data_IF_832995193455
#
_entry.id   IF_832995193455
#
_cell.length_a   1.000
_cell.length_b   1.000
_cell.length_c   1.000
_cell.angle_alpha   90.00
_cell.angle_beta   90.00
_cell.angle_gamma   90.00
#
_symmetry.space_group_name_H-M   'P 1'
#
loop_
_entity.id
_entity.type
_entity.pdbx_description
1 polymer ?
#
# COMPACT_ATOMS: atom_id res chain seq x y z
N UNK A 1 13.93 0.61 -4.16
CA UNK A 1 12.87 0.99 -3.68
C UNK A 1 12.29 0.86 -1.93
N UNK A 2 13.50 1.02 -1.05
CA UNK A 2 14.07 1.40 0.16
C UNK A 2 13.84 2.77 0.56
N UNK A 3 13.09 3.56 1.32
CA UNK A 3 13.44 4.52 1.66
C UNK A 3 14.70 4.91 2.30
N UNK A 4 14.79 4.06 3.80
CA UNK A 4 16.08 4.03 3.96
C UNK A 4 16.70 3.22 3.72
N UNK A 5 18.05 3.38 2.96
CA UNK A 5 19.01 2.95 2.64
C UNK A 5 20.08 2.40 3.32
N UNK A 6 20.72 2.63 4.42
CA UNK A 6 21.48 2.06 5.12
C UNK A 6 20.55 0.94 6.22
N UNK A 7 19.15 0.60 6.22
CA UNK A 7 18.48 -0.88 6.97
C UNK A 7 18.29 -1.52 5.84
N UNK A 8 17.54 -2.82 6.20
CA UNK A 8 16.97 -3.81 5.76
C UNK A 8 17.06 -4.11 4.33
N UNK A 9 16.26 -5.01 3.73
CA UNK A 9 16.75 -6.05 2.85
C UNK A 9 16.22 -5.18 1.64
N UNK A 10 16.62 -5.37 0.62
CA UNK A 10 16.17 -4.55 -0.61
C UNK A 10 15.55 -5.99 -1.67
N UNK A 11 14.48 -4.90 -2.16
CA UNK A 11 13.89 -5.60 -3.16
C UNK A 11 14.17 -6.21 -3.85
N UNK A 12 15.43 -6.68 -4.67
CA UNK A 12 16.29 -7.54 -4.77
C UNK A 12 16.90 -8.52 -4.44
N UNK A 13 16.94 -8.53 -3.12
CA UNK A 13 17.43 -9.37 -1.81
C UNK A 13 16.23 -10.52 -1.99
N UNK A 14 15.17 -9.95 -1.18
CA UNK A 14 13.57 -10.45 -1.05
C UNK A 14 12.93 -11.09 -2.34
N UNK A 15 13.21 -10.86 -3.82
CA UNK A 15 13.18 -11.32 -4.65
C UNK A 15 14.22 -12.67 -5.23
N UNK A 16 15.05 -12.65 -4.67
CA UNK A 16 16.18 -13.26 -5.07
C UNK A 16 15.73 -14.76 -3.55
N UNK A 17 15.66 -14.28 -2.72
CA UNK A 17 15.48 -15.56 -1.50
C UNK A 17 14.14 -16.30 -1.30
N UNK A 18 13.46 -15.53 -1.68
CA UNK A 18 12.12 -15.51 -1.15
C UNK A 18 11.26 -16.63 -2.11
N UNK A 19 10.55 -17.78 -1.75
CA UNK A 19 9.95 -18.79 -2.29
C UNK A 19 8.26 -18.50 -3.11
N UNK A 20 8.01 -19.51 -3.95
CA UNK A 20 6.86 -19.28 -5.16
C UNK A 20 6.03 -18.94 -4.20
N UNK A 21 5.70 -19.58 -3.45
CA UNK A 21 4.41 -19.48 -2.30
C UNK A 21 4.50 -18.16 -1.54
N UNK A 22 5.41 -17.96 -1.05
CA UNK A 22 5.63 -16.99 -0.29
C UNK A 22 5.45 -15.17 -1.12
N UNK A 23 5.92 -15.61 -1.97
CA UNK A 23 6.04 -14.53 -2.87
C UNK A 23 4.69 -14.65 -3.90
N UNK A 24 3.98 -15.38 -3.91
CA UNK A 24 2.30 -14.93 -4.67
C UNK A 24 1.83 -14.28 -3.39
N UNK A 25 1.87 -14.78 -2.58
CA UNK A 25 1.23 -14.53 -0.97
C UNK A 25 1.56 -13.10 -0.66
N UNK A 26 2.62 -12.63 -0.74
CA UNK A 26 3.36 -11.48 -0.46
C UNK A 26 2.24 -10.74 -1.79
N UNK A 27 2.34 -10.61 -3.19
CA UNK A 27 1.63 -10.05 -4.06
C UNK A 27 0.22 -9.86 -4.28
N UNK A 28 -0.62 -10.51 -3.63
CA UNK A 28 -1.73 -10.84 -3.45
C UNK A 28 -2.26 -10.33 -2.32
N UNK A 29 -1.56 -10.16 -1.11
CA UNK A 29 -2.05 -9.69 0.28
C UNK A 29 -1.67 -8.06 -0.12
N UNK A 30 -0.42 -7.46 -0.65
CA UNK A 30 0.28 -6.13 -0.36
C UNK A 30 0.11 -5.19 -2.23
N UNK A 31 -0.61 -6.25 -2.85
CA UNK A 31 -0.56 -6.02 -4.44
C UNK A 31 -2.08 -5.89 -4.38
N UNK A 32 -2.45 -6.34 -3.96
CA UNK A 32 -4.15 -7.07 -4.37
C UNK A 32 -4.22 -7.72 -5.74
N UNK A 33 -3.29 -8.29 -6.31
CA UNK A 33 -2.94 -8.89 -7.28
C UNK A 33 -3.61 -10.27 -7.79
N UNK A 34 -4.83 -10.33 -8.32
CA UNK A 34 -5.76 -12.09 -8.08
C UNK A 34 -4.81 -12.79 -9.00
N UNK A 35 -3.66 -12.46 -9.80
CA UNK A 35 -3.17 -13.29 -10.42
C UNK A 35 -1.20 -13.66 -9.77
N UNK A 36 -1.55 -13.52 -9.09
CA UNK A 36 0.25 -13.45 -8.14
C UNK A 36 0.57 -14.75 -8.16
N UNK A 37 -0.05 -15.80 -7.89
CA UNK A 37 0.73 -17.16 -8.56
C UNK A 37 1.42 -17.04 -10.22
N UNK A 38 0.83 -16.60 -10.73
CA UNK A 38 1.21 -16.42 -12.49
C UNK A 38 2.33 -15.35 -12.24
N UNK A 39 2.63 -14.19 -11.64
CA UNK A 39 3.46 -13.42 -11.70
C UNK A 39 4.77 -14.34 -10.53
N UNK A 40 4.20 -14.59 -9.27
CA UNK A 40 5.64 -15.20 -8.21
C UNK A 40 6.19 -15.82 -9.20
N UNK A 41 5.63 -17.40 -10.06
CA UNK A 41 6.04 -18.51 -11.07
C UNK A 41 6.59 -17.24 -11.80
N UNK A 42 6.28 -16.64 -12.59
CA UNK A 42 7.37 -16.08 -13.54
C UNK A 42 8.89 -15.25 -12.73
N UNK A 43 8.84 -14.81 -11.70
CA UNK A 43 9.87 -14.13 -11.51
C UNK A 43 10.75 -15.38 -10.92
N UNK A 44 9.92 -16.34 -10.09
CA UNK A 44 11.02 -17.30 -9.76
C UNK A 44 11.73 -18.00 -10.92
N UNK A 45 11.22 -18.09 -11.92
CA UNK A 45 11.81 -18.67 -13.37
C UNK A 45 12.89 -17.57 -13.67
N UNK A 46 12.67 -16.64 -14.08
CA UNK A 46 13.34 -15.78 -14.50
C UNK A 46 14.73 -15.53 -13.78
N UNK A 47 14.31 -15.47 -12.34
CA UNK A 47 15.85 -15.32 -11.62
C UNK A 47 16.72 -16.65 -11.42
N UNK A 48 16.15 -17.82 -11.76
CA UNK A 48 16.98 -19.04 -12.14
C UNK A 48 18.15 -18.66 -13.34
N UNK A 49 17.32 -18.05 -14.18
CA UNK A 49 18.26 -17.77 -15.46
C UNK A 49 19.32 -16.55 -15.16
N UNK A 50 19.01 -15.76 -15.07
CA UNK A 50 19.71 -14.73 -14.34
C UNK A 50 19.15 -13.56 -12.93
N UNK A 51 19.95 -12.91 -12.09
CA UNK A 51 19.38 -12.17 -11.36
C UNK A 51 18.21 -11.31 -11.69
N UNK A 52 17.30 -10.81 -10.97
CA UNK A 52 16.28 -9.46 -11.47
C UNK A 52 17.05 -8.54 -10.39
N UNK A 53 17.95 -7.61 -10.86
CA UNK A 53 18.77 -6.78 -10.10
C UNK A 53 18.22 -5.37 -10.38
N UNK A 54 17.15 -5.15 -11.21
CA UNK A 54 16.62 -3.56 -11.73
C UNK A 54 15.23 -3.95 -11.78
N UNK A 55 14.81 -2.70 -11.10
CA UNK A 55 13.06 -2.49 -11.74
C UNK A 55 12.78 -2.95 -12.94
N UNK A 56 13.29 -2.44 -14.27
CA UNK A 56 12.84 -2.45 -15.89
C UNK A 56 13.14 -3.92 -15.68
N UNK A 57 13.69 -4.84 -15.34
CA UNK A 57 14.03 -6.21 -15.58
C UNK A 57 12.81 -7.34 -15.13
N UNK A 58 12.30 -6.38 -13.71
CA UNK A 58 11.37 -7.13 -12.89
C UNK A 58 9.65 -6.28 -13.69
N UNK A 59 9.43 -5.38 -14.39
CA UNK A 59 8.86 -5.25 -15.09
C UNK A 59 8.38 -5.74 -16.11
N UNK A 60 9.62 -6.25 -16.93
CA UNK A 60 9.45 -6.80 -18.32
C UNK A 60 8.86 -8.37 -17.92
N UNK A 61 9.78 -8.63 -16.63
CA UNK A 61 9.16 -10.50 -16.19
C UNK A 61 8.04 -10.30 -15.66
N UNK A 62 7.32 -9.56 -15.14
CA UNK A 62 5.95 -9.51 -14.54
C UNK A 62 4.98 -9.04 -15.94
N UNK A 63 5.08 -8.42 -16.82
CA UNK A 63 4.20 -8.19 -17.79
C UNK A 63 4.32 -9.67 -19.05
N UNK A 64 5.51 -10.17 -19.10
CA UNK A 64 5.54 -11.50 -19.58
C UNK A 64 4.43 -12.68 -18.79
N UNK A 65 4.55 -12.54 -17.26
CA UNK A 65 3.77 -13.43 -17.15
C UNK A 65 2.62 -13.39 -16.85
N UNK A 66 2.26 -12.11 -16.90
CA UNK A 66 0.72 -11.91 -16.86
C UNK A 66 -0.11 -12.03 -18.18
N UNK A 67 0.42 -12.36 -19.40
CA UNK A 67 0.32 -11.78 -20.27
C UNK A 67 -1.31 -11.52 -20.54
N UNK A 68 -1.35 -10.21 -21.02
CA UNK A 68 -2.47 -9.76 -21.19
C UNK A 68 -3.41 -9.72 -22.25
N UNK A 69 -4.58 -10.14 -22.39
CA UNK A 69 -5.23 -10.03 -23.50
C UNK A 69 -5.63 -8.25 -23.91
N UNK A 70 -5.25 -7.87 -24.27
CA UNK A 70 -6.31 -6.57 -24.25
C UNK A 70 -5.13 -5.24 -23.79
N UNK A 71 -5.96 -4.14 -23.78
CA UNK A 71 -5.43 -2.49 -23.43
C UNK A 71 -5.53 -2.73 -21.81
N UNK A 72 -4.68 -2.68 -21.17
CA UNK A 72 -4.80 -2.47 -19.56
C UNK A 72 -4.47 -0.85 -19.42
N UNK A 73 -5.56 -0.50 -18.46
CA UNK A 73 -5.31 0.87 -18.09
C UNK A 73 -4.41 1.26 -16.84
N UNK A 74 -4.03 0.67 -16.18
CA UNK A 74 -2.48 0.22 -15.22
C UNK A 74 -1.67 -1.07 -15.88
N UNK A 75 -0.46 -0.35 -15.90
CA UNK A 75 0.67 -1.51 -15.90
C UNK A 75 0.49 -2.53 -15.11
N UNK A 76 0.34 -3.76 -15.57
CA UNK A 76 0.57 -5.41 -14.99
C UNK A 76 1.83 -4.91 -13.61
N UNK A 77 2.86 -4.45 -13.57
CA UNK A 77 3.64 -3.95 -13.01
C UNK A 77 3.34 -3.71 -11.62
N UNK A 78 2.44 -2.54 -11.79
CA UNK A 78 2.20 -1.76 -10.81
C UNK A 78 1.87 -2.21 -9.42
N UNK A 79 1.13 -2.94 -9.53
CA UNK A 79 0.46 -3.97 -8.15
C UNK A 79 1.55 -4.74 -7.30
N UNK A 80 2.84 -5.17 -8.04
CA UNK A 80 3.68 -6.06 -7.90
C UNK A 80 5.11 -5.19 -7.51
N UNK A 81 5.01 -4.06 -7.60
CA UNK A 81 5.64 -2.81 -7.36
C UNK A 81 5.29 -2.02 -6.02
N UNK A 82 4.07 -2.02 -5.87
CA UNK A 82 3.39 -1.35 -4.61
C UNK A 82 3.62 -2.77 -3.46
N UNK A 83 3.49 -4.12 -3.59
CA UNK A 83 3.56 -4.92 -2.73
C UNK A 83 4.86 -5.37 -2.42
N UNK A 84 5.85 -4.98 -3.32
CA UNK A 84 7.22 -5.41 -2.51
C UNK A 84 7.77 -4.28 -2.12
N UNK A 85 7.22 -3.20 -2.54
CA UNK A 85 7.41 -1.96 -2.03
C UNK A 85 6.92 -1.66 -0.31
N UNK A 86 5.90 -1.85 0.14
CA UNK A 86 5.16 -2.36 1.45
C UNK A 86 5.40 -3.43 2.05
N UNK A 87 6.47 -4.23 1.54
CA UNK A 87 6.98 -5.47 2.04
C UNK A 87 8.58 -4.53 2.92
N UNK A 88 9.33 -4.17 2.01
CA UNK A 88 10.86 -3.88 1.96
C UNK A 88 10.70 -2.74 2.95
N UNK A 89 9.76 -1.83 2.84
CA UNK A 89 9.63 -0.54 3.94
C UNK A 89 8.85 -0.75 4.95
N UNK A 90 7.65 -1.38 4.81
CA UNK A 90 6.72 -2.16 6.40
C UNK A 90 6.16 -1.06 6.27
N UNK A 91 5.19 -0.11 5.46
CA UNK A 91 4.77 0.77 5.39
C UNK A 91 3.16 0.56 6.06
N UNK A 92 2.84 -0.62 6.41
CA UNK A 92 1.74 -0.83 7.09
C UNK A 92 1.52 -1.17 8.78
N UNK A 93 2.93 -1.76 8.77
CA UNK A 93 3.96 -1.39 10.05
C UNK A 93 3.45 -0.82 11.28
N UNK A 94 2.70 -0.93 12.41
CA UNK A 94 2.49 -0.03 13.02
C UNK A 94 1.47 1.51 13.19
N UNK A 95 0.80 1.18 11.90
CA UNK A 95 0.16 2.37 11.29
C UNK A 95 -0.99 2.87 12.16
N UNK A 96 -1.68 1.56 12.57
CA UNK A 96 -2.83 1.94 13.87
C UNK A 96 -2.48 1.85 14.74
N UNK A 97 -1.59 1.59 15.35
CA UNK A 97 -0.64 2.06 16.53
C UNK A 97 -0.40 3.72 16.88
N UNK A 98 0.38 3.78 15.65
CA UNK A 98 0.65 5.58 15.17
C UNK A 98 -0.55 6.19 15.38
N UNK A 99 -2.03 5.72 14.49
CA UNK A 99 -3.09 6.53 14.39
C UNK A 99 -3.29 6.71 15.76
N UNK A 100 -3.52 5.64 16.91
CA UNK A 100 -4.07 5.29 17.95
C UNK A 100 -3.73 6.19 19.05
N UNK A 101 -1.76 6.48 19.00
CA UNK A 101 -1.19 7.64 19.39
C UNK A 101 -1.40 8.90 19.43
N UNK A 102 -1.16 9.54 17.99
CA UNK A 102 -1.74 10.44 17.02
C UNK A 102 -3.23 11.55 18.01
N UNK A 103 -4.21 10.45 18.01
CA UNK A 103 -5.39 11.07 18.26
C UNK A 103 -5.43 11.18 19.86
N UNK A 104 -4.68 10.15 20.70
CA UNK A 104 -4.33 10.57 22.10
C UNK A 104 -3.78 11.52 22.55
N UNK A 105 -3.37 12.28 22.06
CA UNK A 105 -2.23 13.37 21.94
C UNK A 105 -2.85 14.94 21.25
N UNK A 106 -4.00 14.61 20.90
CA UNK A 106 -5.00 15.74 20.34
C UNK A 106 -5.52 16.49 21.33
N UNK A 107 -5.60 18.22 21.75
CA UNK A 107 -6.45 18.13 22.92
C UNK A 107 -7.91 18.13 22.35
N UNK A 108 -9.19 18.45 23.29
CA UNK A 108 -10.08 18.38 22.66
C UNK A 108 -10.29 19.58 21.60
N UNK A 109 -11.28 18.72 20.53
CA UNK A 109 -11.62 19.51 19.28
C UNK A 109 -10.76 19.78 18.35
N UNK A 110 -9.59 19.27 18.81
CA UNK A 110 -8.60 19.04 17.68
C UNK A 110 -8.39 17.91 16.71
N UNK A 111 -8.02 18.02 15.44
CA UNK A 111 -8.60 17.33 14.45
C UNK A 111 -7.60 16.41 13.81
N UNK A 112 -7.54 14.97 13.51
CA UNK A 112 -6.78 14.31 13.00
C UNK A 112 -7.40 14.14 11.09
N UNK A 113 -6.42 14.28 10.61
CA UNK A 113 -6.50 14.33 8.99
C UNK A 113 -5.23 13.33 8.56
N UNK A 114 -5.75 12.67 7.58
CA UNK A 114 -5.05 11.38 7.31
C UNK A 114 -4.45 11.47 5.76
N UNK A 115 -4.15 11.40 4.59
CA UNK A 115 -4.21 11.20 3.54
C UNK A 115 -3.03 9.73 2.97
N UNK A 116 -4.17 8.90 2.60
CA UNK A 116 -3.70 7.58 2.45
C UNK A 116 -3.57 7.35 0.59
N UNK A 117 -2.68 6.93 -0.34
CA UNK A 117 -2.47 6.87 -1.56
C UNK A 117 -3.06 5.04 -1.85
N UNK A 118 -2.97 4.28 -0.80
CA UNK A 118 -3.96 2.60 -1.59
C UNK A 118 -4.46 2.40 -0.16
N UNK A 119 -5.49 1.26 -1.33
CA UNK A 119 -6.51 0.74 -0.40
C UNK A 119 -6.35 0.43 0.71
N UNK A 120 -4.94 -0.54 1.00
CA UNK A 120 -4.24 -0.76 2.04
C UNK A 120 -4.24 0.17 3.55
N UNK A 121 -3.87 0.94 2.90
CA UNK A 121 -3.42 2.66 3.70
C UNK A 121 -5.11 2.71 3.97
N UNK A 122 -5.63 3.34 3.48
CA UNK A 122 -6.86 3.59 3.62
C UNK A 122 -7.81 2.53 4.77
N UNK A 123 -7.88 1.19 4.48
CA UNK A 123 -8.40 0.56 4.90
C UNK A 123 -7.72 0.63 6.45
N UNK A 124 -6.50 0.46 6.73
CA UNK A 124 -5.97 0.16 8.03
C UNK A 124 -6.62 1.85 8.47
N UNK A 125 -6.49 2.68 8.22
CA UNK A 125 -7.34 4.21 8.80
C UNK A 125 -8.29 4.29 9.10
N UNK A 126 -9.25 3.36 8.00
CA UNK A 126 -10.40 3.52 8.33
C UNK A 126 -10.71 2.50 9.14
N UNK A 127 -10.70 1.36 9.72
CA UNK A 127 -11.04 0.37 10.81
C UNK A 127 -10.30 0.99 11.68
N UNK A 128 -9.21 1.59 12.06
CA UNK A 128 -8.68 2.00 13.27
C UNK A 128 -9.57 3.70 13.72
N UNK A 129 -9.65 4.35 12.87
CA UNK A 129 -10.51 5.48 13.51
C UNK A 129 -11.66 4.69 13.70
N UNK A 130 -12.25 4.15 12.67
CA UNK A 130 -13.54 4.00 13.22
C UNK A 130 -13.44 2.93 14.83
N UNK A 131 -12.68 2.23 15.01
CA UNK A 131 -12.85 1.13 16.70
C UNK A 131 -11.98 2.33 17.57
N UNK A 132 -11.46 3.27 17.05
CA UNK A 132 -11.63 4.84 17.77
C UNK A 132 -12.58 5.37 18.58
N UNK A 133 -13.39 5.37 17.72
CA UNK A 133 -15.04 5.92 17.69
C UNK A 133 -15.90 4.81 18.23
N UNK A 134 -15.54 3.58 18.64
CA UNK A 134 -17.07 3.10 19.31
C UNK A 134 -16.41 3.00 21.15
N UNK A 135 -18.07 2.71 21.14
CA UNK A 135 -18.91 3.06 22.53
C UNK A 135 -19.04 4.32 23.53
N UNK A 136 -19.37 4.25 24.31
CA UNK A 136 -19.45 5.63 24.95
C UNK A 136 -18.57 6.17 25.48
N UNK A 137 -17.23 5.65 25.80
CA UNK A 137 -16.36 6.69 26.44
C UNK A 137 -15.03 6.49 24.81
N UNK A 138 -16.08 6.71 23.94
CA UNK A 138 -15.18 7.00 22.52
C UNK A 138 -14.49 8.46 22.57
N UNK A 139 -12.96 7.89 22.45
CA UNK A 139 -11.91 8.83 22.34
C UNK A 139 -12.03 9.92 21.37
N UNK A 140 -12.71 9.64 20.19
CA UNK A 140 -12.80 10.63 18.43
C UNK A 140 -14.02 10.31 17.96
N UNK A 141 -14.81 11.39 17.31
CA UNK A 141 -15.50 11.19 15.86
C UNK A 141 -15.28 11.19 15.03
N UNK A 142 -15.45 10.44 14.07
CA UNK A 142 -15.35 10.47 12.76
C UNK A 142 -16.07 11.50 11.80
N UNK A 143 -14.77 11.85 11.34
CA UNK A 143 -15.76 13.37 10.40
C UNK A 143 -15.88 12.72 9.10
N UNK A 144 -15.69 11.65 8.18
CA UNK A 144 -15.84 11.70 7.07
C UNK A 144 -16.39 9.97 7.22
N UNK A 145 -16.98 9.72 6.72
CA UNK A 145 -17.97 8.40 6.92
C UNK A 145 -17.60 7.62 5.66
N UNK A 146 -17.16 8.17 4.33
CA UNK A 146 -16.76 8.38 3.18
C UNK A 146 -15.01 9.04 2.82
N UNK A 147 -14.13 8.36 2.31
CA UNK A 147 -12.96 9.12 2.07
C UNK A 147 -13.63 10.49 1.09
N UNK A 148 -12.96 11.51 1.22
CA UNK A 148 -12.69 13.07 0.84
C UNK A 148 -11.64 12.22 -0.41
N UNK A 149 -12.29 12.25 -1.89
CA UNK A 149 -10.90 12.24 -2.94
C UNK A 149 -10.93 13.39 -3.90
N UNK A 150 -9.74 13.64 -4.35
CA UNK A 150 -9.64 14.82 -5.46
C UNK A 150 -10.34 14.85 -6.69
N UNK A 151 -11.08 16.14 -6.36
CA UNK A 151 -11.87 16.37 -8.09
C UNK A 151 -11.09 16.14 -9.52
N UNK A 152 -11.56 15.93 -10.88
CA UNK A 152 -11.39 15.87 -11.68
C UNK A 152 -10.37 17.43 -11.72
N UNK A 153 -10.72 18.56 -11.58
CA UNK A 153 -9.75 19.83 -12.06
C UNK A 153 -8.37 19.33 -11.06
N UNK A 154 -8.15 19.09 -9.84
CA UNK A 154 -7.06 18.60 -9.10
C UNK A 154 -6.53 17.39 -9.63
N UNK A 155 -7.06 16.20 -9.79
CA UNK A 155 -6.46 15.16 -10.56
C UNK A 155 -6.05 15.84 -12.02
N UNK A 156 -6.48 16.56 -12.84
CA UNK A 156 -5.42 16.83 -13.84
C UNK A 156 -4.51 17.39 -13.74
N UNK A 157 -3.91 18.35 -13.19
CA UNK A 157 -2.89 18.84 -12.49
C UNK A 157 -1.85 18.48 -11.76
N UNK A 158 -2.58 17.53 -10.64
CA UNK A 158 -1.95 16.76 -9.60
C UNK A 158 -2.15 15.31 -10.09
N UNK A 159 -1.37 14.15 -11.10
CA UNK A 159 -2.01 13.51 -11.21
C UNK A 159 -1.68 12.03 -10.17
N UNK A 160 -0.82 12.42 -8.96
CA UNK A 160 -0.71 11.48 -7.45
C UNK A 160 -1.72 11.88 -6.43
N UNK A 161 -2.85 13.24 -6.78
CA UNK A 161 -3.92 13.49 -6.22
C UNK A 161 -5.17 12.11 -6.38
N UNK A 162 -4.94 11.61 -7.83
CA UNK A 162 -5.79 10.27 -8.53
C UNK A 162 -5.83 9.43 -7.31
N UNK A 163 -5.15 8.67 -6.35
CA UNK A 163 -5.26 7.72 -5.57
C UNK A 163 -5.53 8.09 -4.06
N UNK A 164 -4.80 9.69 -3.97
CA UNK A 164 -5.15 9.91 -2.82
C UNK A 164 -6.80 9.95 -2.03
N UNK A 165 -6.90 9.60 -0.59
CA UNK A 165 -7.97 9.50 0.00
C UNK A 165 -7.90 9.69 1.69
N UNK A 166 -8.40 11.09 1.82
CA UNK A 166 -8.23 11.45 2.86
C UNK A 166 -9.31 11.27 4.06
N UNK A 167 -9.21 10.76 5.18
CA UNK A 167 -10.19 10.58 6.46
C UNK A 167 -9.85 11.56 7.45
N UNK A 168 -10.97 12.21 8.24
CA UNK A 168 -10.64 12.74 9.40
C UNK A 168 -11.33 12.32 10.65
N UNK A 169 -10.84 12.75 11.55
CA UNK A 169 -12.15 12.10 12.74
C UNK A 169 -11.47 13.49 13.57
N UNK A 170 -12.16 14.39 14.58
CA UNK A 170 -12.30 15.10 15.69
C UNK A 170 -12.19 14.57 17.69
N UNK A 171 -11.01 14.84 18.07
CA UNK A 171 -10.96 14.43 19.45
C UNK A 171 -12.44 14.78 20.01
N UNK A 172 -13.17 14.28 21.03
CA UNK A 172 -14.31 14.60 21.62
C UNK A 172 -14.10 14.63 23.31
N UNK A 173 -12.67 14.29 23.84
CA UNK A 173 -12.32 14.15 25.38
C UNK A 173 -10.64 14.08 25.30
#
# INVERSE_FOLDING_TARGET
>A
MRMDRSQGETAAELIDRVDETELADLIYRFGEERRSRQVARAIVMARQQSPITTTGRLAEVVRRGVAARGWQRIDPATRTFQALRIWVNRELDELDSFIGRAASRLQADGRLAMISFHSLEDRVVKHTLRDLARGDDAAIKVLTKHPVVAGDAEAAVNPRARSAKLRAAVRVR
#
